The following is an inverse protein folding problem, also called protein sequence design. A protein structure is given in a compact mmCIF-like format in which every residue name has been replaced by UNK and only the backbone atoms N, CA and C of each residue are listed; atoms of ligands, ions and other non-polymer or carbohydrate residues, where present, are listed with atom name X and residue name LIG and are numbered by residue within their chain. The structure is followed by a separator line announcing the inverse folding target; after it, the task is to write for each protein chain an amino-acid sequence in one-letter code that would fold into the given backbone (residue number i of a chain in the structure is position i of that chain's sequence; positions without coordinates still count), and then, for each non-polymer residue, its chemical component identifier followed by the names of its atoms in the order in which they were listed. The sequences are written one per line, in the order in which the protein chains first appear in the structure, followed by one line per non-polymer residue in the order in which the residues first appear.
data_IF_545368202641
#
_entry.id   IF_545368202641
#
_cell.length_a   1.000
_cell.length_b   1.000
_cell.length_c   1.000
_cell.angle_alpha   90.00
_cell.angle_beta   90.00
_cell.angle_gamma   90.00
#
_symmetry.space_group_name_H-M   'P 1'
#
loop_
_entity.id
_entity.type
_entity.pdbx_description
1 polymer ?
#
# COMPACT_ATOMS: atom_id res chain seq x y z
N UNK A 1 24.54 2.94 8.17
CA UNK A 1 23.26 3.27 8.78
C UNK A 1 22.10 2.95 8.17
N UNK A 2 21.18 2.05 8.64
CA UNK A 2 19.63 1.78 8.05
C UNK A 2 18.88 2.79 8.52
N UNK A 3 18.10 3.41 7.41
CA UNK A 3 17.34 4.73 8.23
C UNK A 3 16.08 3.78 8.83
N UNK A 4 16.11 3.89 10.32
CA UNK A 4 14.66 3.84 11.21
C UNK A 4 13.36 3.97 10.03
N UNK A 5 12.36 3.30 10.51
CA UNK A 5 10.52 3.31 10.22
C UNK A 5 10.04 3.66 11.03
N UNK A 6 10.11 5.75 11.36
CA UNK A 6 9.37 6.19 12.26
C UNK A 6 8.34 5.83 12.33
N UNK A 7 7.15 5.30 11.29
CA UNK A 7 5.73 5.19 11.72
C UNK A 7 5.40 4.02 11.41
N UNK A 8 6.13 3.12 10.99
CA UNK A 8 6.21 1.42 11.86
C UNK A 8 5.25 1.56 13.44
N UNK A 9 3.53 1.09 13.13
CA UNK A 9 2.84 1.01 14.63
C UNK A 9 1.96 1.73 14.46
N UNK A 10 2.01 3.29 13.89
CA UNK A 10 1.45 4.26 13.45
C UNK A 10 0.08 4.76 12.42
N UNK A 11 1.24 4.66 11.23
CA UNK A 11 0.71 4.80 9.71
C UNK A 11 1.01 3.66 9.33
N UNK A 12 0.96 2.58 9.67
CA UNK A 12 0.73 1.67 8.52
C UNK A 12 1.48 0.46 10.20
N UNK A 13 1.10 -0.99 9.41
CA UNK A 13 1.65 -1.98 11.04
C UNK A 13 3.05 -2.40 11.24
N UNK A 14 3.21 -2.87 12.24
CA UNK A 14 4.50 -2.57 12.48
C UNK A 14 5.19 -3.99 12.51
N UNK A 15 4.42 -5.13 12.30
CA UNK A 15 5.02 -6.33 12.46
C UNK A 15 4.91 -6.74 10.63
N UNK A 16 5.54 -7.53 10.14
CA UNK A 16 5.82 -8.02 8.77
C UNK A 16 4.13 -8.80 8.44
N UNK A 17 4.04 -9.25 9.42
CA UNK A 17 2.58 -10.70 9.27
C UNK A 17 1.33 -9.13 9.02
N UNK A 18 1.39 -8.90 9.90
CA UNK A 18 0.74 -7.38 9.79
C UNK A 18 0.24 -6.95 8.32
N UNK A 19 1.41 -6.12 8.29
CA UNK A 19 2.01 -5.95 6.84
C UNK A 19 1.06 -6.40 5.24
N UNK A 20 1.99 -7.91 5.71
CA UNK A 20 1.11 -8.57 4.83
C UNK A 20 -0.06 -9.15 4.49
N UNK A 21 -0.82 -9.39 5.55
CA UNK A 21 -2.21 -9.26 6.35
C UNK A 21 -3.11 -8.65 5.21
N UNK A 22 -2.47 -7.18 6.04
CA UNK A 22 -3.39 -6.17 5.07
C UNK A 22 -3.26 -5.73 4.00
N UNK A 23 -2.07 -6.36 3.18
CA UNK A 23 -2.23 -6.07 1.12
C UNK A 23 -2.62 -7.53 0.92
N UNK A 24 -3.14 -8.03 1.16
CA UNK A 24 -3.90 -9.83 0.71
C UNK A 24 -5.07 -8.80 0.74
N UNK A 25 -5.34 -8.71 2.30
CA UNK A 25 -6.84 -7.89 1.84
C UNK A 25 -7.05 -6.40 0.81
N UNK A 26 -6.46 -6.07 0.97
CA UNK A 26 -6.49 -4.91 -0.18
C UNK A 26 -6.51 -5.58 -1.56
N UNK A 27 -6.04 -6.82 -2.08
CA UNK A 27 -5.98 -7.39 -3.12
C UNK A 27 -7.57 -7.85 -3.59
N UNK A 28 -8.06 -8.15 -2.76
CA UNK A 28 -9.75 -8.67 -2.80
C UNK A 28 -10.00 -8.39 -3.46
N UNK A 29 -10.45 -6.82 -3.33
CA UNK A 29 -11.15 -5.50 -4.46
C UNK A 29 -10.56 -4.42 -5.27
N UNK A 30 -9.39 -5.09 -5.82
CA UNK A 30 -8.58 -4.05 -6.61
C UNK A 30 -8.87 -4.61 -8.18
N UNK A 31 -9.45 -3.87 -9.01
CA UNK A 31 -9.06 -4.22 -10.72
C UNK A 31 -8.44 -2.85 -11.07
N UNK A 32 -7.39 -3.48 -12.30
CA UNK A 32 -6.44 -3.11 -12.58
C UNK A 32 -7.16 -2.51 -13.98
N UNK A 33 -6.71 -1.05 -15.07
CA UNK A 33 -7.24 -1.05 -16.11
C UNK A 33 -6.82 -1.98 -17.24
N UNK A 34 -6.97 -2.50 -18.39
CA UNK A 34 -6.45 -3.27 -19.33
C UNK A 34 -5.31 -2.65 -20.14
N UNK A 35 -4.86 -1.40 -19.83
CA UNK A 35 -3.43 -0.84 -20.39
C UNK A 35 -2.64 -0.96 -18.95
N UNK A 36 -2.40 -1.32 -17.87
CA UNK A 36 -1.78 -1.39 -16.75
C UNK A 36 0.03 -1.50 -16.81
N UNK A 37 0.49 -2.36 -17.92
CA UNK A 37 1.14 -2.81 -18.15
C UNK A 37 2.14 -1.60 -18.71
N UNK A 38 1.48 -0.55 -19.43
CA UNK A 38 1.66 0.94 -20.07
C UNK A 38 2.30 1.91 -18.66
N UNK A 39 1.73 1.47 -17.84
CA UNK A 39 1.91 2.50 -16.86
C UNK A 39 3.16 3.36 -16.45
N UNK A 40 4.02 3.94 -16.61
CA UNK A 40 5.13 4.41 -16.18
C UNK A 40 5.20 5.35 -15.18
N UNK A 41 4.10 5.44 -14.72
CA UNK A 41 4.21 6.88 -13.39
C UNK A 41 2.72 6.46 -12.56
N UNK A 42 2.54 6.60 -11.11
CA UNK A 42 1.50 7.00 -10.45
C UNK A 42 1.35 7.52 -9.54
N UNK A 43 0.35 8.27 -9.10
CA UNK A 43 -0.24 8.97 -7.99
C UNK A 43 -0.69 8.36 -6.64
N UNK A 44 -0.10 8.75 -5.75
CA UNK A 44 -1.01 7.97 -4.45
C UNK A 44 -0.70 8.93 -3.03
N UNK A 45 -1.94 9.08 -2.22
CA UNK A 45 -2.08 9.99 -0.98
C UNK A 45 -0.69 8.63 -0.09
N UNK A 46 -0.53 9.53 0.55
CA UNK A 46 0.45 9.26 1.89
C UNK A 46 -0.48 9.14 3.25
N UNK A 47 -1.59 9.30 3.27
CA UNK A 47 -2.28 9.15 4.37
C UNK A 47 -2.08 7.61 5.51
N UNK A 48 -2.51 7.03 6.73
CA UNK A 48 -2.35 5.80 7.15
C UNK A 48 -2.98 4.93 6.38
N UNK A 49 -2.39 3.90 6.45
CA UNK A 49 -3.02 2.48 5.90
C UNK A 49 -4.49 1.95 5.83
N UNK A 50 -5.28 2.51 7.11
CA UNK A 50 -6.25 2.44 7.16
C UNK A 50 -7.52 3.35 5.94
N UNK A 51 -6.67 4.50 5.82
CA UNK A 51 -7.64 5.34 5.32
C UNK A 51 -7.15 5.22 3.68
N UNK A 52 -6.18 5.19 3.58
CA UNK A 52 -5.35 5.38 1.87
C UNK A 52 -5.08 3.71 1.58
N UNK A 53 -4.77 2.75 2.47
CA UNK A 53 -3.66 1.96 1.77
C UNK A 53 -4.73 1.50 0.49
N UNK A 54 -5.75 0.65 0.52
CA UNK A 54 -6.42 0.77 -0.83
C UNK A 54 -6.95 1.26 -1.99
N UNK A 55 -6.64 2.34 -1.96
CA UNK A 55 -6.66 3.15 -3.11
C UNK A 55 -5.38 3.24 -3.29
N UNK A 56 -3.76 3.44 -2.61
CA UNK A 56 -2.85 3.30 -3.02
C UNK A 56 -2.27 1.89 -3.37
N UNK A 57 -2.77 0.67 -3.16
CA UNK A 57 -2.55 -0.10 -3.55
C UNK A 57 -3.20 -1.16 -5.19
N UNK A 58 -4.37 0.08 -4.91
CA UNK A 58 -4.26 0.06 -7.03
C UNK A 58 -3.77 0.40 -7.72
N UNK A 59 -2.57 0.95 -7.09
CA UNK A 59 -1.56 1.45 -8.48
C UNK A 59 -0.45 0.84 -8.06
N UNK A 60 -0.46 -0.53 -7.62
CA UNK A 60 0.45 -1.13 -7.93
C UNK A 60 0.27 -2.49 -8.45
#
# INVERSE_FOLDING_TARGET
MKRQMRFAGSFYPRRESECKNMIENFLRDVSKPDDFEKVIAGIVPHAGWIFSGKISFAVF
#
